data_IF_862159775355
#
_entry.id   IF_862159775355
#
_cell.length_a   1.000
_cell.length_b   1.000
_cell.length_c   1.000
_cell.angle_alpha   90.00
_cell.angle_beta   90.00
_cell.angle_gamma   90.00
#
_symmetry.space_group_name_H-M   'P 1'
#
loop_
_entity.id
_entity.type
_entity.pdbx_description
1 polymer ?
#
# COMPACT_ATOMS: atom_id res chain seq x y z
N UNK A 1 -36.81 -34.50 -72.26
CA UNK A 1 -37.26 -33.36 -70.88
C UNK A 1 -35.72 -33.38 -70.30
N UNK A 2 -35.47 -32.48 -70.35
CA UNK A 2 -33.39 -31.87 -69.82
C UNK A 2 -34.35 -31.46 -68.48
N UNK A 3 -33.83 -31.75 -67.28
CA UNK A 3 -33.73 -31.53 -65.78
C UNK A 3 -32.90 -30.51 -65.76
N UNK A 4 -32.90 -29.20 -65.34
CA UNK A 4 -31.57 -28.69 -64.60
C UNK A 4 -31.95 -28.06 -63.34
N UNK A 5 -30.83 -28.69 -62.16
CA UNK A 5 -31.00 -28.24 -60.62
C UNK A 5 -30.13 -27.49 -60.78
N UNK A 6 -30.70 -25.95 -60.07
CA UNK A 6 -29.56 -24.98 -59.81
C UNK A 6 -29.96 -24.96 -58.37
N UNK A 7 -28.25 -24.96 -57.53
CA UNK A 7 -28.05 -24.82 -56.21
C UNK A 7 -28.13 -23.33 -55.72
N UNK A 8 -28.51 -23.19 -54.97
CA UNK A 8 -28.66 -21.80 -54.29
C UNK A 8 -27.81 -21.87 -53.42
N UNK A 9 -26.88 -21.22 -53.33
CA UNK A 9 -25.78 -20.96 -52.19
C UNK A 9 -25.90 -20.42 -50.94
N UNK A 10 -26.78 -20.67 -49.99
CA UNK A 10 -26.82 -20.06 -48.66
C UNK A 10 -25.69 -19.27 -47.72
N UNK A 11 -25.61 -17.74 -47.89
CA UNK A 11 -24.32 -16.79 -47.51
C UNK A 11 -24.39 -17.05 -45.78
N UNK A 12 -23.66 -17.42 -45.41
CA UNK A 12 -23.76 -17.74 -43.44
C UNK A 12 -23.21 -15.88 -43.54
N UNK A 13 -24.02 -15.03 -42.83
CA UNK A 13 -23.58 -13.48 -42.60
C UNK A 13 -22.79 -13.68 -41.44
N UNK A 14 -21.17 -13.80 -41.16
CA UNK A 14 -20.88 -13.85 -40.27
C UNK A 14 -21.27 -12.78 -38.72
N UNK A 15 -21.57 -12.81 -38.57
CA UNK A 15 -22.14 -12.05 -37.15
C UNK A 15 -20.84 -11.83 -36.08
N UNK A 16 -20.39 -10.69 -37.16
CA UNK A 16 -18.87 -9.84 -35.79
C UNK A 16 -19.72 -9.44 -34.43
N UNK A 17 -19.34 -9.94 -33.30
CA UNK A 17 -20.06 -9.83 -31.95
C UNK A 17 -19.43 -8.56 -31.39
N UNK A 18 -19.19 -7.54 -31.58
CA UNK A 18 -18.84 -6.55 -31.51
C UNK A 18 -18.60 -6.38 -29.78
N UNK A 19 -17.48 -7.03 -29.36
CA UNK A 19 -17.40 -7.23 -27.90
C UNK A 19 -17.95 -5.78 -27.44
N UNK A 20 -18.45 -5.66 -26.54
CA UNK A 20 -19.10 -3.92 -25.87
C UNK A 20 -17.98 -3.49 -25.24
N UNK A 21 -17.87 -2.44 -25.43
CA UNK A 21 -16.62 -1.37 -25.52
C UNK A 21 -16.92 -1.63 -23.72
N UNK A 22 -15.52 -2.45 -22.98
CA UNK A 22 -15.34 -2.18 -21.84
C UNK A 22 -15.61 -1.20 -20.88
N UNK A 23 -16.53 -1.11 -20.38
CA UNK A 23 -16.31 0.50 -19.25
C UNK A 23 -15.45 0.07 -18.44
N UNK A 24 -14.61 0.99 -17.76
CA UNK A 24 -13.02 0.84 -17.31
C UNK A 24 -13.92 -0.36 -16.13
N UNK A 25 -12.93 -1.60 -16.03
CA UNK A 25 -13.07 -2.74 -15.43
C UNK A 25 -13.43 -2.36 -13.95
N UNK A 26 -14.07 -3.77 -13.47
CA UNK A 26 -14.05 -3.89 -11.90
C UNK A 26 -13.17 -2.61 -11.08
N UNK A 27 -11.58 -3.48 -11.86
CA UNK A 27 -10.26 -3.14 -11.05
C UNK A 27 -10.08 -1.81 -11.07
N UNK A 28 -9.76 -1.26 -12.32
CA UNK A 28 -10.08 0.21 -12.63
C UNK A 28 -11.36 1.30 -11.35
N UNK A 29 -12.42 0.29 -11.23
CA UNK A 29 -13.06 0.81 -10.21
C UNK A 29 -12.56 0.77 -8.62
N UNK A 30 -11.76 -0.43 -8.04
CA UNK A 30 -11.27 -0.39 -7.27
C UNK A 30 -10.04 0.79 -6.79
N UNK A 31 -9.47 0.57 -7.97
CA UNK A 31 -7.80 1.61 -8.09
C UNK A 31 -8.86 3.04 -7.69
N UNK A 32 -9.60 3.33 -8.13
CA UNK A 32 -10.42 5.01 -7.98
C UNK A 32 -11.06 5.01 -6.37
N UNK A 33 -11.59 4.22 -6.10
CA UNK A 33 -11.95 3.91 -4.88
C UNK A 33 -10.71 4.19 -4.32
N UNK A 34 -9.36 3.31 -3.87
CA UNK A 34 -8.64 3.67 -3.25
C UNK A 34 -7.95 4.71 -3.03
N UNK A 35 -8.05 5.14 -4.05
CA UNK A 35 -7.27 6.73 -4.91
C UNK A 35 -7.49 7.60 -3.71
N UNK A 36 -9.06 7.53 -3.76
CA UNK A 36 -10.29 8.63 -3.27
C UNK A 36 -10.52 8.89 -1.84
N UNK A 37 -9.78 7.10 -1.49
CA UNK A 37 -9.42 7.09 0.55
C UNK A 37 -8.47 7.62 0.89
N UNK A 38 -7.08 7.83 -0.03
CA UNK A 38 -5.52 8.18 0.58
C UNK A 38 -5.81 8.92 1.29
N UNK A 39 -4.54 8.85 2.72
CA UNK A 39 -5.05 9.58 3.30
C UNK A 39 -5.93 10.18 4.73
N UNK A 40 -6.88 8.72 4.79
CA UNK A 40 -8.13 9.19 5.23
C UNK A 40 -7.62 7.55 5.84
N UNK A 41 -7.85 7.50 7.23
CA UNK A 41 -7.62 6.34 8.58
C UNK A 41 -8.72 6.76 9.75
N UNK A 42 -9.23 5.55 9.44
CA UNK A 42 -10.63 5.65 10.85
C UNK A 42 -11.38 6.85 10.74
N UNK A 43 -11.66 7.58 9.40
CA UNK A 43 -12.69 8.13 9.00
C UNK A 43 -11.81 9.98 9.18
N UNK A 44 -10.95 9.84 9.54
CA UNK A 44 -10.09 11.20 9.97
C UNK A 44 -8.96 11.54 8.39
N UNK A 45 -9.07 12.27 7.95
CA UNK A 45 -8.37 12.66 6.68
C UNK A 45 -7.34 13.90 7.48
N UNK A 46 -5.96 12.80 6.90
CA UNK A 46 -4.33 14.19 6.75
C UNK A 46 -3.75 14.22 5.72
N UNK A 47 -3.45 15.52 5.49
CA UNK A 47 -3.17 16.20 4.16
C UNK A 47 -1.27 15.62 4.25
N UNK A 48 -0.71 15.70 5.66
CA UNK A 48 0.73 14.81 5.60
C UNK A 48 0.35 13.55 5.37
N UNK A 49 -0.38 12.59 5.57
CA UNK A 49 -0.47 10.96 5.25
C UNK A 49 -0.93 11.03 3.79
N UNK A 50 -1.84 11.69 3.25
CA UNK A 50 -1.89 11.94 1.37
C UNK A 50 -0.61 12.02 1.00
N UNK A 51 0.41 13.22 1.56
CA UNK A 51 1.54 13.42 0.56
C UNK A 51 2.50 12.44 0.83
N UNK A 52 2.36 11.67 1.69
CA UNK A 52 3.45 10.44 2.38
C UNK A 52 2.94 9.17 1.06
N UNK A 53 1.62 8.92 0.86
CA UNK A 53 1.00 7.75 0.13
C UNK A 53 1.29 8.80 -1.36
N UNK A 54 1.37 9.37 -1.51
CA UNK A 54 1.77 10.04 -3.17
C UNK A 54 3.42 9.89 -3.04
N UNK A 55 4.23 10.35 -2.52
CA UNK A 55 5.42 9.91 -2.44
C UNK A 55 5.72 8.49 -2.96
N UNK A 56 5.31 7.59 -1.78
CA UNK A 56 5.92 6.09 -1.49
C UNK A 56 5.50 5.86 -2.86
N UNK A 57 4.17 5.73 -3.56
CA UNK A 57 3.78 5.30 -4.91
C UNK A 57 4.85 5.93 -6.48
N UNK A 58 4.71 7.09 -6.09
CA UNK A 58 5.76 7.50 -6.83
C UNK A 58 7.22 7.28 -6.92
N UNK A 59 7.94 6.57 -5.68
CA UNK A 59 9.10 6.22 -5.54
C UNK A 59 9.75 4.60 -5.93
N UNK A 60 7.85 3.53 -6.10
CA UNK A 60 7.92 2.48 -6.30
C UNK A 60 7.51 2.65 -8.05
N UNK A 61 7.01 3.52 -8.41
CA UNK A 61 6.95 3.90 -10.29
C UNK A 61 8.34 4.09 -10.69
N UNK A 62 9.24 5.15 -10.13
CA UNK A 62 10.15 5.91 -10.76
C UNK A 62 11.08 4.81 -10.54
N UNK A 63 11.45 4.02 -9.84
CA UNK A 63 12.28 3.07 -9.27
C UNK A 63 11.94 2.03 -10.17
N UNK A 64 11.10 1.46 -10.51
CA UNK A 64 10.27 0.40 -10.72
C UNK A 64 10.14 -0.90 -9.83
N UNK A 65 10.71 -0.43 -8.50
CA UNK A 65 10.50 -1.63 -7.41
C UNK A 65 9.22 -2.05 -7.28
N UNK A 66 8.93 -3.22 -6.80
CA UNK A 66 8.01 -4.15 -6.60
C UNK A 66 8.27 -4.50 -4.94
N UNK A 67 9.23 -3.85 -4.53
CA UNK A 67 9.56 -4.05 -2.99
C UNK A 67 9.20 -2.86 -2.09
N UNK A 68 7.61 -3.15 -1.88
CA UNK A 68 7.05 -1.96 -1.13
C UNK A 68 7.71 -1.46 0.50
N UNK A 69 7.97 -2.79 1.26
CA UNK A 69 8.60 -2.71 2.08
C UNK A 69 10.03 -2.18 2.03
N UNK A 70 10.91 -2.39 1.13
CA UNK A 70 11.84 -1.36 0.83
C UNK A 70 12.17 0.42 0.74
N UNK A 71 11.21 0.86 0.38
CA UNK A 71 11.18 1.56 0.91
C UNK A 71 10.25 2.72 1.98
N UNK A 72 10.80 3.87 2.59
CA UNK A 72 10.94 4.43 3.74
C UNK A 72 9.71 5.11 4.18
N UNK A 73 9.12 5.64 2.65
CA UNK A 73 7.72 6.52 2.83
C UNK A 73 6.71 5.81 2.78
N UNK A 74 6.88 4.06 2.23
CA UNK A 74 5.82 2.99 1.96
C UNK A 74 5.57 2.74 3.54
N UNK A 75 6.60 2.40 4.30
CA UNK A 75 6.54 2.01 5.54
C UNK A 75 5.76 2.81 6.80
N UNK A 76 6.05 4.24 5.89
CA UNK A 76 5.37 5.45 6.69
C UNK A 76 3.45 5.78 6.55
N UNK A 77 3.75 5.20 5.23
CA UNK A 77 2.43 5.49 4.74
C UNK A 77 0.96 4.44 5.03
N UNK A 78 2.09 3.07 5.21
CA UNK A 78 1.43 2.29 5.99
C UNK A 78 0.67 2.36 6.96
N UNK A 79 1.15 3.28 8.10
CA UNK A 79 0.74 3.74 9.08
C UNK A 79 0.02 4.67 9.37
N UNK A 80 -0.10 5.30 8.21
CA UNK A 80 -1.18 6.75 8.38
C UNK A 80 -2.27 6.49 7.32
N UNK A 81 -2.27 5.57 6.46
CA UNK A 81 -3.43 5.00 5.26
C UNK A 81 -3.63 3.67 5.86
N UNK A 82 -3.19 3.06 6.27
CA UNK A 82 -3.50 1.33 6.41
C UNK A 82 -2.45 0.23 5.23
N UNK A 83 -2.31 -0.80 5.94
CA UNK A 83 -1.81 -1.33 4.67
C UNK A 83 -2.31 -2.19 3.59
N UNK A 84 -3.88 -2.20 3.86
CA UNK A 84 -4.66 -2.26 2.94
C UNK A 84 -4.94 -1.71 1.65
N UNK A 85 -4.94 -0.33 2.00
CA UNK A 85 -5.24 0.78 1.23
C UNK A 85 -4.10 1.11 0.01
N UNK A 86 -2.89 0.93 0.94
CA UNK A 86 -1.24 1.53 0.17
C UNK A 86 -1.22 0.06 -0.85
N UNK A 87 -1.43 -1.41 -0.42
CA UNK A 87 -0.77 -2.29 -0.96
C UNK A 87 -1.65 -2.45 -2.23
N UNK A 88 -3.16 -2.27 -1.99
CA UNK A 88 -4.70 -2.23 -3.08
C UNK A 88 -3.82 -0.62 -4.21
N UNK A 89 -3.32 0.61 -3.44
CA UNK A 89 -3.06 1.35 -4.50
C UNK A 89 -1.65 1.38 -5.46
N UNK A 90 -0.80 0.63 -4.94
CA UNK A 90 0.59 0.08 -4.97
C UNK A 90 0.43 -1.06 -6.38
N UNK A 91 -0.19 -1.78 -6.21
CA UNK A 91 -0.80 -2.88 -7.11
C UNK A 91 -1.36 -2.63 -8.29
N UNK A 92 -2.43 -1.54 -8.27
CA UNK A 92 -3.22 -0.50 -8.97
C UNK A 92 -1.86 -0.04 -10.55
N UNK A 93 -0.61 0.60 -9.57
CA UNK A 93 0.28 1.40 -10.55
C UNK A 93 1.52 -0.04 -11.22
N UNK A 94 1.84 -1.21 -10.52
CA UNK A 94 2.73 -1.89 -10.72
C UNK A 94 2.06 -3.56 -10.03
N UNK A 95 1.65 -3.96 -11.15
CA UNK A 95 1.03 -5.34 -11.12
C UNK A 95 1.70 -6.29 -10.53
N UNK A 96 3.60 -6.02 -10.43
CA UNK A 96 4.60 -6.91 -9.76
C UNK A 96 4.02 -7.23 -8.08
N UNK A 97 3.78 -5.86 -7.69
CA UNK A 97 2.98 -5.85 -6.11
C UNK A 97 2.28 -6.53 -5.89
N UNK A 98 2.29 -7.73 -4.76
CA UNK A 98 1.03 -8.54 -4.62
C UNK A 98 0.49 -7.53 -2.98
N UNK A 99 -0.88 -7.49 -3.29
CA UNK A 99 -1.67 -6.73 -2.45
C UNK A 99 -2.40 -7.70 -1.38
N UNK A 100 -1.80 -9.16 -1.59
CA UNK A 100 -2.40 -10.14 -0.96
C UNK A 100 -0.96 -11.55 -0.58
N UNK A 101 -1.35 -11.55 0.86
CA UNK A 101 -0.55 -13.09 1.26
C UNK A 101 0.82 -13.04 1.62
N UNK A 102 1.72 -11.86 1.98
CA UNK A 102 3.13 -11.94 2.41
C UNK A 102 3.71 -12.29 1.65
N UNK A 103 3.52 -12.48 0.13
CA UNK A 103 4.58 -12.56 -0.58
C UNK A 103 5.71 -11.19 -1.24
N UNK A 104 5.58 -10.13 -0.65
CA UNK A 104 6.18 -9.01 -1.03
C UNK A 104 7.42 -9.03 0.09
N UNK A 105 8.68 -8.56 -0.38
CA UNK A 105 9.46 -8.42 0.48
C UNK A 105 9.74 -8.29 2.10
N UNK A 106 10.38 -9.23 3.19
CA UNK A 106 10.28 -8.64 4.56
C UNK A 106 11.04 -6.80 4.62
N UNK A 107 10.33 -6.19 5.28
CA UNK A 107 10.48 -4.89 5.70
C UNK A 107 12.58 -4.40 5.43
N UNK A 108 12.77 -3.96 4.82
CA UNK A 108 14.27 -3.49 4.81
C UNK A 108 14.83 -3.07 5.93
N UNK A 109 15.67 -4.41 6.55
CA UNK A 109 16.81 -3.56 7.88
C UNK A 109 17.02 -2.83 8.35
N UNK A 110 17.39 -2.08 7.08
CA UNK A 110 18.10 -1.05 7.60
C UNK A 110 16.71 0.64 7.82
N UNK A 111 15.54 0.22 7.30
CA UNK A 111 14.44 1.08 7.78
C UNK A 111 13.96 0.64 8.77
N UNK A 112 14.25 -0.60 9.71
CA UNK A 112 13.67 -0.99 11.16
C UNK A 112 14.60 -0.36 11.42
N UNK A 113 16.05 -0.45 11.25
CA UNK A 113 17.25 -0.34 12.23
C UNK A 113 17.54 1.69 12.54
N UNK A 114 16.82 2.28 11.30
CA UNK A 114 16.68 3.83 11.30
C UNK A 114 14.98 4.08 12.03
N UNK A 115 14.34 3.08 12.75
CA UNK A 115 13.42 3.21 13.44
C UNK A 115 14.14 3.28 14.38
N UNK A 116 14.49 2.20 14.99
CA UNK A 116 15.16 1.69 16.59
C UNK A 116 16.36 2.28 16.82
N UNK A 117 17.27 2.60 15.91
CA UNK A 117 18.22 3.19 16.07
C UNK A 117 19.57 1.81 15.92
N UNK A 118 20.76 2.27 16.75
CA UNK A 118 22.13 1.18 16.51
C UNK A 118 21.55 -0.15 17.37
N UNK A 119 20.61 -0.11 18.00
CA UNK A 119 20.41 -1.54 18.61
C UNK A 119 19.65 -2.51 17.90
N UNK A 120 19.23 -2.20 16.65
CA UNK A 120 18.75 -3.53 15.78
C UNK A 120 19.93 -4.06 15.11
N UNK A 121 21.06 -3.63 15.51
CA UNK A 121 22.39 -4.37 14.96
C UNK A 121 22.86 -5.54 16.54
N UNK A 122 22.11 -5.21 17.41
CA UNK A 122 22.97 -5.95 18.78
C UNK A 122 22.57 -7.29 19.07
N UNK A 123 23.69 -8.60 18.75
CA UNK A 123 23.72 -9.83 18.70
C UNK A 123 23.38 -10.31 20.37
N UNK A 124 23.05 -9.82 21.30
CA UNK A 124 22.71 -9.81 22.48
C UNK A 124 21.05 -9.78 22.10
N UNK A 125 20.04 -9.41 20.93
CA UNK A 125 18.54 -8.76 20.65
C UNK A 125 18.84 -7.71 20.28
N UNK A 126 17.49 -7.55 18.70
CA UNK A 126 17.21 -6.90 18.59
C UNK A 126 16.14 -5.75 19.22
N UNK A 127 16.31 -4.20 19.71
CA UNK A 127 15.61 -3.35 20.51
C UNK A 127 14.07 -3.59 20.03
N UNK A 128 12.88 -3.62 20.74
CA UNK A 128 11.38 -3.48 20.13
C UNK A 128 11.16 -1.96 19.70
N UNK A 129 10.58 -1.40 18.66
CA UNK A 129 9.95 -0.24 18.52
C UNK A 129 9.04 0.36 19.77
N UNK A 130 9.88 1.11 20.08
CA UNK A 130 8.66 2.02 21.21
C UNK A 130 7.61 2.81 20.45
N UNK A 131 6.55 3.60 21.00
CA UNK A 131 6.06 4.75 20.62
C UNK A 131 6.84 5.72 20.36
N UNK A 132 7.78 6.53 20.81
CA UNK A 132 8.73 7.26 20.69
C UNK A 132 9.03 7.41 19.08
N UNK A 133 9.93 6.16 19.12
CA UNK A 133 10.18 5.85 17.57
C UNK A 133 9.28 5.65 16.59
N UNK A 134 8.21 4.96 17.16
CA UNK A 134 7.21 5.20 15.52
C UNK A 134 6.90 6.83 15.64
N UNK A 135 6.62 7.63 16.01
CA UNK A 135 6.36 9.18 16.45
C UNK A 135 7.31 9.91 15.50
N UNK A 136 8.62 9.43 16.55
CA UNK A 136 9.54 9.98 15.49
C UNK A 136 9.87 9.71 13.99
N UNK A 137 9.72 8.43 13.80
CA UNK A 137 9.65 7.70 12.31
C UNK A 137 8.67 8.21 11.70
N UNK A 138 7.49 8.54 11.88
CA UNK A 138 6.26 8.77 11.21
C UNK A 138 6.57 10.10 10.75
N UNK A 139 7.21 10.91 11.63
CA UNK A 139 7.42 12.82 11.52
C UNK A 139 8.94 13.16 10.53
N UNK A 140 9.42 12.23 11.18
CA UNK A 140 11.04 12.03 10.30
C UNK A 140 10.72 12.06 8.67
N UNK A 141 9.70 10.97 8.17
CA UNK A 141 8.98 11.01 6.99
C UNK A 141 8.61 11.51 6.19
N UNK A 142 7.12 12.08 6.89
CA UNK A 142 7.11 13.83 6.66
C UNK A 142 8.19 14.62 6.13
N UNK A 143 9.20 14.85 7.07
CA UNK A 143 10.51 15.65 7.13
C UNK A 143 11.29 15.27 5.70
N UNK A 144 11.03 14.10 5.68
CA UNK A 144 12.44 13.65 3.96
C UNK A 144 11.34 14.09 3.25
N UNK A 145 10.53 13.74 3.19
CA UNK A 145 9.45 14.54 1.59
C UNK A 145 9.07 15.94 1.83
N UNK A 146 9.47 16.72 2.87
CA UNK A 146 8.99 18.34 2.61
C UNK A 146 8.01 18.59 2.96
N UNK A 147 7.28 18.14 3.20
CA UNK A 147 5.51 18.10 3.43
C UNK A 147 5.69 19.57 4.26
N UNK A 148 4.52 20.30 4.14
CA UNK A 148 4.54 21.61 4.79
C UNK A 148 4.23 21.46 6.58
N UNK A 149 4.68 22.34 7.72
CA UNK A 149 4.16 22.39 8.84
C UNK A 149 2.97 22.22 9.48
N UNK A 150 1.97 22.69 8.78
CA UNK A 150 0.59 22.46 8.92
C UNK A 150 -0.52 21.61 8.40
N UNK A 151 0.83 20.72 7.77
CA UNK A 151 0.05 19.10 7.19
C UNK A 151 0.69 18.24 8.33
N UNK A 152 1.61 18.95 9.13
CA UNK A 152 1.85 17.74 10.66
C UNK A 152 0.46 17.24 11.47
N UNK A 153 0.21 16.09 11.74
CA UNK A 153 -0.78 15.94 12.36
C UNK A 153 -0.21 16.10 13.68
N UNK A 154 -1.02 16.40 14.57
CA UNK A 154 -0.82 16.79 16.28
C UNK A 154 -0.30 15.13 16.55
N UNK A 155 0.64 14.83 17.49
CA UNK A 155 1.36 13.41 18.30
C UNK A 155 -0.37 12.51 18.75
N UNK A 156 -1.09 13.32 19.31
CA UNK A 156 -1.93 12.59 20.00
C UNK A 156 -3.02 11.74 18.50
N UNK A 157 -3.15 12.53 17.43
CA UNK A 157 -4.18 11.84 16.54
C UNK A 157 -3.23 10.74 16.09
N UNK A 158 -1.67 11.02 15.67
CA UNK A 158 -0.83 9.74 15.63
C UNK A 158 -0.68 8.61 16.11
N UNK A 159 -1.18 8.89 17.73
CA UNK A 159 -1.38 8.00 18.42
C UNK A 159 -2.07 7.14 18.16
N UNK A 160 -3.63 7.62 18.86
CA UNK A 160 -5.35 7.26 18.76
C UNK A 160 -5.34 6.25 17.04
N UNK A 161 -4.82 7.07 16.04
CA UNK A 161 -5.10 6.58 15.01
C UNK A 161 -4.44 5.28 14.52
N UNK A 162 -2.98 5.59 14.65
CA UNK A 162 -1.66 4.88 14.03
C UNK A 162 -1.11 4.14 15.11
N UNK A 163 -0.81 4.62 15.98
CA UNK A 163 0.00 3.61 16.63
C UNK A 163 -1.04 2.72 17.34
N UNK A 164 -1.64 3.33 18.20
CA UNK A 164 -2.80 1.87 19.58
C UNK A 164 -3.56 0.98 18.42
N UNK A 165 -3.68 1.37 17.03
CA UNK A 165 -4.28 0.31 16.28
C UNK A 165 -3.18 -1.10 15.51
N UNK A 166 -2.29 -0.46 15.55
CA UNK A 166 -0.66 -1.21 15.14
C UNK A 166 -0.70 -1.89 16.25
N UNK A 167 -0.89 -1.35 17.70
CA UNK A 167 -0.31 -2.27 18.84
C UNK A 167 -1.29 -2.58 19.43
N UNK A 168 -2.50 -2.93 19.16
CA UNK A 168 -3.78 -3.97 19.19
C UNK A 168 -3.57 -5.08 18.50
N UNK A 169 -3.60 -4.80 16.93
CA UNK A 169 -3.22 -5.87 16.15
C UNK A 169 -1.55 -6.82 16.26
N UNK A 170 -0.83 -6.46 16.99
CA UNK A 170 0.82 -6.82 16.87
C UNK A 170 0.21 -7.71 18.33
N UNK A 171 -0.45 -7.33 19.75
CA UNK A 171 -0.38 -7.91 20.58
C UNK A 171 0.47 -7.88 21.58
N UNK A 172 1.83 -6.74 21.35
CA UNK A 172 3.10 -7.16 21.90
C UNK A 172 3.51 -6.37 23.52
N UNK A 173 1.98 -5.34 23.62
CA UNK A 173 2.17 -4.82 24.98
C UNK A 173 2.74 -3.32 24.46
N UNK A 174 3.74 -2.90 24.91
CA UNK A 174 4.28 -1.24 25.25
C UNK A 174 5.14 -0.93 23.69
N UNK A 175 5.65 -2.17 22.92
CA UNK A 175 7.00 -2.15 22.30
C UNK A 175 6.31 -3.16 21.35
N UNK A 176 7.12 -3.39 20.09
CA UNK A 176 6.19 -3.75 19.00
C UNK A 176 8.09 -4.64 18.47
N UNK A 177 8.27 -5.86 18.17
CA UNK A 177 9.38 -6.10 17.85
C UNK A 177 9.17 -6.43 15.84
N UNK A 178 10.62 -6.00 15.55
CA UNK A 178 10.49 -6.42 14.00
C UNK A 178 9.57 -7.49 13.15
N UNK A 179 9.47 -8.65 13.60
CA UNK A 179 8.60 -9.85 13.36
C UNK A 179 7.35 -9.17 13.12
N UNK A 180 6.55 -8.94 14.50
CA UNK A 180 5.59 -8.15 14.35
C UNK A 180 4.86 -6.94 13.72
N UNK A 181 6.04 -5.98 13.89
CA UNK A 181 5.50 -4.89 12.78
C UNK A 181 5.75 -5.49 10.84
N UNK A 182 6.98 -6.43 10.69
CA UNK A 182 6.71 -7.19 9.50
C UNK A 182 5.39 -8.07 8.89
N UNK A 183 5.21 -8.50 10.43
CA UNK A 183 3.64 -9.58 9.89
C UNK A 183 2.33 -8.87 9.71
N UNK A 184 2.97 -7.34 10.48
CA UNK A 184 1.65 -6.41 10.53
C UNK A 184 1.58 -5.67 8.84
N UNK A 185 3.15 -5.59 8.38
CA UNK A 185 2.86 -4.85 7.17
C UNK A 185 2.27 -5.52 5.90
N UNK A 186 2.08 -7.33 6.11
CA UNK A 186 1.84 -8.30 4.93
C UNK A 186 0.71 -8.32 5.82
N UNK A 187 -0.10 -8.27 6.48
CA UNK A 187 -1.41 -9.23 7.17
C UNK A 187 -2.09 -8.84 7.63
N UNK A 188 -2.20 -7.37 8.19
CA UNK A 188 -3.45 -6.34 9.16
C UNK A 188 -4.64 -6.26 8.13
N UNK A 189 -4.26 -6.16 7.22
CA UNK A 189 -5.54 -5.83 5.74
C UNK A 189 -5.78 -4.35 7.20
N UNK A 190 -5.03 -3.67 7.63
CA UNK A 190 -5.60 -2.19 8.19
C UNK A 190 -5.76 -0.80 7.40
#
# INVERSE_FOLDING_TARGET
MKFSIALTAVSFAAFASAAPAGGPGLENFYCNQARDARGTRNGVFNQGCLELVDDCLNTLNTTHSADIWGVKHCVGAAFCDGTENLLHLAKCQNQAIDSTDGTSPSLNYNIWAGIVGDCAWNPEGSCPMTRQNFIDFVYGSFSDINIAPDAYPDSSLVIKNWWDPLKEWTATGNTIPYLNLNDWLHYSQS
#
